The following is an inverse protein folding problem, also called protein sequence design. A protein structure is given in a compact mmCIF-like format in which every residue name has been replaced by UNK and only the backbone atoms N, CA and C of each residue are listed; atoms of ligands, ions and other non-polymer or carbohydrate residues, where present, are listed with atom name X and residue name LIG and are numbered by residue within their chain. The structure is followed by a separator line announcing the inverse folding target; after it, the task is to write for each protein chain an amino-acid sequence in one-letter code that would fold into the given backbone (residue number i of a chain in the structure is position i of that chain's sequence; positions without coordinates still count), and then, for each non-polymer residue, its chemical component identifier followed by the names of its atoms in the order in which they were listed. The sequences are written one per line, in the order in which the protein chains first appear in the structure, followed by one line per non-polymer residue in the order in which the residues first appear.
data_IF_071992330550
#
_entry.id   IF_071992330550
#
_cell.length_a   1.000
_cell.length_b   1.000
_cell.length_c   1.000
_cell.angle_alpha   90.00
_cell.angle_beta   90.00
_cell.angle_gamma   90.00
#
_symmetry.space_group_name_H-M   'P 1'
#
loop_
_entity.id
_entity.type
_entity.pdbx_description
1 polymer ?
#
# COMPACT_ATOMS: atom_id res chain seq x y z
N UNK A 1 33.61 0.07 37.42
CA UNK A 1 32.49 -0.79 37.21
C UNK A 1 32.30 0.52 35.29
N UNK A 2 32.30 -0.30 34.85
CA UNK A 2 32.13 -0.35 33.37
C UNK A 2 30.35 -0.27 33.28
N UNK A 3 29.75 1.05 33.13
CA UNK A 3 28.89 1.22 32.16
C UNK A 3 29.33 1.01 31.17
N UNK A 4 28.53 -0.42 30.54
CA UNK A 4 28.38 -0.62 28.83
C UNK A 4 27.27 -0.32 28.48
N UNK A 5 27.04 0.74 27.73
CA UNK A 5 25.57 1.11 27.08
C UNK A 5 25.14 -0.42 25.91
N UNK A 6 24.44 -0.45 25.88
CA UNK A 6 23.58 -1.11 24.88
C UNK A 6 22.47 -1.12 24.55
N UNK A 7 21.90 0.02 23.70
CA UNK A 7 20.44 0.41 23.44
C UNK A 7 20.53 1.03 21.48
N UNK A 8 21.93 1.41 21.51
CA UNK A 8 21.56 2.23 20.04
C UNK A 8 21.58 1.37 18.78
N UNK A 9 22.20 -0.07 18.66
CA UNK A 9 22.11 -0.69 17.64
C UNK A 9 21.08 -1.30 17.17
N UNK A 10 20.42 -1.70 18.48
CA UNK A 10 19.27 -2.57 18.84
C UNK A 10 17.20 -1.88 18.24
N UNK A 11 18.41 -0.66 18.58
CA UNK A 11 16.66 0.43 17.89
C UNK A 11 16.89 1.15 16.31
N UNK A 12 18.10 1.07 16.06
CA UNK A 12 18.10 1.02 14.62
C UNK A 12 17.40 -0.42 13.80
N UNK A 13 17.87 -1.06 14.29
CA UNK A 13 17.52 -2.56 13.64
C UNK A 13 16.24 -3.07 13.52
N UNK A 14 15.40 -2.22 14.90
CA UNK A 14 14.00 -2.74 14.72
C UNK A 14 13.30 -1.61 13.93
N UNK A 15 13.79 -0.38 13.76
CA UNK A 15 13.59 0.76 13.20
C UNK A 15 13.52 0.45 11.79
N UNK A 16 14.46 -0.07 10.78
CA UNK A 16 14.97 -0.46 9.44
C UNK A 16 13.89 -1.96 9.39
N UNK A 17 13.92 -2.90 10.66
CA UNK A 17 12.44 -3.87 10.42
C UNK A 17 11.20 -3.57 9.74
N UNK A 18 11.12 -2.17 10.78
CA UNK A 18 9.42 -1.78 10.86
C UNK A 18 9.40 -0.96 8.87
N UNK A 19 10.79 -0.79 8.64
CA UNK A 19 10.53 0.15 7.32
C UNK A 19 10.27 -0.90 6.00
N UNK A 20 10.97 -2.00 6.24
CA UNK A 20 10.82 -3.10 5.27
C UNK A 20 9.44 -3.75 5.92
N UNK A 21 8.81 -3.95 6.93
CA UNK A 21 7.53 -4.54 6.93
C UNK A 21 6.31 -3.70 6.29
N UNK A 22 6.56 -2.30 6.71
CA UNK A 22 5.75 -1.43 6.11
C UNK A 22 5.78 -1.40 4.56
N UNK A 23 6.83 -1.55 4.06
CA UNK A 23 6.89 -1.55 2.25
C UNK A 23 5.91 -3.15 1.93
N UNK A 24 6.55 -4.37 3.01
CA UNK A 24 6.09 -5.15 2.34
C UNK A 24 4.53 -5.33 2.97
N UNK A 25 3.53 -4.89 3.55
CA UNK A 25 2.29 -4.60 4.01
C UNK A 25 1.62 -4.09 2.84
N UNK A 26 2.54 -2.61 2.48
CA UNK A 26 1.81 -1.99 1.28
C UNK A 26 1.61 -2.48 0.29
N UNK A 27 2.73 -3.26 -0.41
CA UNK A 27 2.37 -4.19 -1.36
C UNK A 27 1.35 -5.29 -0.98
N UNK A 28 1.07 -5.67 -0.17
CA UNK A 28 0.40 -6.77 0.10
C UNK A 28 -1.23 -6.52 0.12
N UNK A 29 -1.49 -5.44 0.61
CA UNK A 29 -2.81 -4.44 0.33
C UNK A 29 -2.73 -4.40 -1.02
N UNK A 30 -2.20 -3.21 -1.73
CA UNK A 30 -2.13 -3.14 -3.18
C UNK A 30 -2.58 -4.63 -3.93
N UNK A 31 -2.11 -6.20 -3.53
CA UNK A 31 -2.26 -6.99 -4.33
C UNK A 31 -4.01 -7.45 -3.64
N UNK A 32 -3.66 -7.35 -2.51
CA UNK A 32 -5.27 -7.63 -2.23
C UNK A 32 -6.73 -6.81 -2.82
N UNK A 33 -6.12 -5.38 -2.70
CA UNK A 33 -6.87 -4.29 -3.66
C UNK A 33 -7.00 -4.66 -5.27
N UNK A 34 -6.24 -5.35 -5.96
CA UNK A 34 -6.73 -5.60 -6.99
C UNK A 34 -6.84 -6.91 -7.30
N UNK A 35 -7.21 -8.16 -6.69
CA UNK A 35 -7.50 -8.87 -6.45
C UNK A 35 -9.00 -8.87 -5.94
N UNK A 36 -9.53 -7.82 -5.45
CA UNK A 36 -11.16 -7.85 -5.44
C UNK A 36 -11.76 -6.43 -6.00
N UNK A 37 -10.82 -5.88 -6.86
CA UNK A 37 -11.11 -5.11 -8.11
C UNK A 37 -11.67 -6.27 -9.31
N UNK A 38 -10.95 -6.90 -9.15
CA UNK A 38 -11.01 -8.16 -10.16
C UNK A 38 -12.10 -8.91 -10.33
N UNK A 39 -12.63 -9.30 -8.97
CA UNK A 39 -13.83 -9.82 -8.27
C UNK A 39 -15.04 -8.93 -8.76
N UNK A 40 -14.44 -7.50 -8.58
CA UNK A 40 -15.97 -6.71 -8.82
C UNK A 40 -16.27 -6.80 -10.39
N UNK A 41 -15.32 -6.90 -11.63
CA UNK A 41 -15.53 -6.37 -12.64
C UNK A 41 -15.90 -7.76 -13.09
N UNK A 42 -15.60 -9.04 -12.64
CA UNK A 42 -16.13 -10.18 -13.04
C UNK A 42 -17.72 -10.67 -12.61
N UNK A 43 -18.06 -9.97 -11.40
CA UNK A 43 -19.17 -10.54 -10.57
C UNK A 43 -20.41 -9.73 -11.48
N UNK A 44 -21.40 -10.79 -11.94
CA UNK A 44 -22.64 -10.97 -12.34
C UNK A 44 -23.69 -10.30 -11.49
N UNK A 45 -23.60 -10.26 -10.09
CA UNK A 45 -24.32 -9.62 -9.62
C UNK A 45 -24.20 -8.22 -8.42
N UNK A 46 -25.27 -7.49 -8.72
CA UNK A 46 -25.06 -6.01 -8.05
C UNK A 46 -24.47 -6.04 -6.47
N UNK A 47 -25.25 -6.78 -5.54
CA UNK A 47 -24.84 -6.97 -4.40
C UNK A 47 -23.30 -7.09 -4.14
N UNK A 48 -22.87 -8.42 -4.82
CA UNK A 48 -21.68 -8.78 -4.76
C UNK A 48 -20.20 -7.92 -5.42
N UNK A 49 -20.84 -7.19 -6.49
CA UNK A 49 -19.93 -5.91 -7.30
C UNK A 49 -19.91 -5.12 -5.85
N UNK A 50 -20.57 -4.39 -5.49
CA UNK A 50 -20.84 -3.84 -4.17
C UNK A 50 -19.87 -3.79 -3.25
N UNK A 51 -20.04 -5.09 -2.58
CA UNK A 51 -19.09 -5.59 -1.77
C UNK A 51 -17.43 -5.79 -1.69
N UNK A 52 -17.47 -6.53 -3.37
CA UNK A 52 -15.81 -6.06 -3.63
C UNK A 52 -15.50 -4.87 -3.85
N UNK A 53 -15.96 -3.75 -4.96
CA UNK A 53 -15.70 -2.38 -4.38
C UNK A 53 -15.30 -2.22 -3.22
N UNK A 54 -16.11 -2.13 -2.29
CA UNK A 54 -15.99 -1.96 -0.90
C UNK A 54 -14.34 -2.67 -0.10
N UNK A 55 -14.56 -3.58 -0.38
CA UNK A 55 -13.19 -4.47 0.11
C UNK A 55 -11.93 -4.05 -0.64
N UNK A 56 -12.45 -3.63 -1.77
CA UNK A 56 -11.12 -3.21 -2.79
C UNK A 56 -11.09 -1.62 -2.25
N UNK A 57 -11.45 -0.83 -1.79
CA UNK A 57 -11.38 0.30 -1.46
C UNK A 57 -10.86 0.58 0.14
N UNK A 58 -11.30 -0.37 0.71
CA UNK A 58 -10.46 -0.37 1.93
C UNK A 58 -9.42 -0.74 1.71
N UNK A 59 -9.09 -2.05 1.21
CA UNK A 59 -7.18 -2.41 1.08
C UNK A 59 -6.70 -1.39 0.32
N UNK A 60 -7.16 -0.54 -0.50
CA UNK A 60 -6.81 0.60 -1.20
C UNK A 60 -6.08 1.56 -0.32
N UNK A 61 -7.00 2.06 0.74
CA UNK A 61 -6.88 2.98 1.67
C UNK A 61 -5.73 2.45 2.10
N UNK A 62 -5.72 1.17 3.05
CA UNK A 62 -4.59 0.56 4.10
C UNK A 62 -3.14 0.75 3.40
N UNK A 63 -3.77 0.41 2.04
CA UNK A 63 -2.38 0.70 1.56
C UNK A 63 -1.57 2.22 1.32
N UNK A 64 -2.16 3.05 1.10
CA UNK A 64 -1.68 4.35 1.28
C UNK A 64 -1.90 4.93 2.63
N UNK A 65 -2.06 4.31 3.62
CA UNK A 65 -1.56 4.19 4.93
C UNK A 65 -0.14 4.10 5.35
N UNK A 66 -0.13 2.65 4.77
CA UNK A 66 1.47 2.49 4.64
C UNK A 66 2.37 2.97 4.21
N UNK A 67 2.07 3.54 3.04
CA UNK A 67 2.71 4.53 1.75
C UNK A 67 3.18 5.31 2.74
N UNK A 68 2.12 6.23 3.31
CA UNK A 68 2.45 7.35 4.21
C UNK A 68 3.04 6.87 5.68
N UNK A 69 3.45 6.40 6.39
CA UNK A 69 4.23 5.92 7.09
C UNK A 69 5.64 5.66 6.99
N UNK A 70 5.80 4.90 5.78
CA UNK A 70 6.89 4.43 5.16
C UNK A 70 7.63 5.87 4.60
N UNK A 71 7.30 6.81 3.86
CA UNK A 71 7.30 8.21 3.46
C UNK A 71 8.00 9.00 4.87
N UNK A 72 7.00 9.04 5.92
CA UNK A 72 6.84 9.37 7.05
C UNK A 72 8.69 8.93 7.62
N UNK A 73 8.54 7.83 7.68
CA UNK A 73 9.79 7.02 8.13
C UNK A 73 11.17 7.41 7.73
N UNK A 74 11.28 7.79 5.54
CA UNK A 74 12.22 7.67 5.22
C UNK A 74 13.03 8.83 5.16
N UNK A 75 11.71 10.26 5.24
CA UNK A 75 11.60 11.17 5.76
C UNK A 75 13.10 11.60 7.02
N UNK A 76 12.58 10.88 7.93
CA UNK A 76 13.38 11.12 9.34
C UNK A 76 15.02 10.09 8.72
N UNK A 77 15.55 10.02 8.17
CA UNK A 77 17.08 9.06 7.39
C UNK A 77 17.23 10.37 6.50
N UNK A 78 16.94 11.42 6.17
CA UNK A 78 17.26 12.43 6.00
C UNK A 78 17.74 11.95 4.00
N UNK A 79 17.92 12.87 3.56
CA UNK A 79 18.01 13.33 1.73
C UNK A 79 18.91 13.13 1.86
N UNK A 80 20.19 12.39 2.13
CA UNK A 80 21.26 11.60 1.69
C UNK A 80 21.48 11.18 0.25
N UNK A 81 22.62 12.00 -0.62
CA UNK A 81 22.69 11.02 -1.22
C UNK A 81 23.59 9.04 -1.21
N UNK A 82 22.35 8.20 -1.73
CA UNK A 82 22.65 7.18 -1.49
C UNK A 82 22.81 6.41 -0.26
N UNK A 83 21.12 6.17 -0.05
CA UNK A 83 21.04 5.14 1.24
C UNK A 83 21.80 3.74 1.46
N UNK A 84 22.51 3.66 2.48
CA UNK A 84 23.54 2.01 1.97
C UNK A 84 22.55 0.95 1.22
N UNK A 85 23.46 0.38 0.64
CA UNK A 85 22.26 -1.34 0.60
C UNK A 85 21.93 -1.94 1.86
N UNK A 86 20.69 -2.50 2.05
CA UNK A 86 19.33 -2.81 0.86
C UNK A 86 18.62 -1.20 1.04
N UNK A 87 19.09 -0.27 1.39
CA UNK A 87 17.94 0.73 1.67
C UNK A 87 17.95 1.53 0.03
N UNK A 88 19.15 1.70 -0.39
CA UNK A 88 19.32 1.88 -1.75
C UNK A 88 18.29 1.53 -2.62
N UNK A 89 17.89 0.21 -2.70
CA UNK A 89 16.52 -0.18 -3.09
C UNK A 89 14.98 0.52 -2.98
N UNK A 90 15.14 1.16 -1.85
CA UNK A 90 13.78 1.77 -1.27
C UNK A 90 13.43 2.84 -2.33
N UNK A 91 13.73 3.84 -2.52
CA UNK A 91 12.93 4.99 -3.50
C UNK A 91 12.47 4.14 -4.31
N UNK A 92 13.12 3.53 -4.95
CA UNK A 92 12.73 2.79 -6.83
C UNK A 92 11.54 2.01 -6.27
N UNK A 93 11.38 1.11 -5.38
CA UNK A 93 10.60 0.44 -4.43
C UNK A 93 8.71 1.20 -3.97
N UNK A 94 9.32 2.29 -3.99
CA UNK A 94 8.67 2.98 -3.24
C UNK A 94 7.74 4.38 -4.63
N UNK A 95 8.79 4.75 -5.39
CA UNK A 95 8.30 5.34 -6.75
C UNK A 95 7.42 3.87 -7.59
N UNK A 96 7.42 2.42 -7.58
CA UNK A 96 6.77 1.55 -8.38
C UNK A 96 5.42 1.08 -7.46
N UNK A 97 5.53 1.33 -5.50
CA UNK A 97 4.07 1.36 -5.21
C UNK A 97 3.13 2.50 -5.34
N UNK A 98 3.66 3.76 -5.93
CA UNK A 98 3.10 4.65 -5.84
C UNK A 98 2.69 4.55 -7.38
N UNK A 99 2.97 4.49 -8.08
CA UNK A 99 2.58 4.10 -9.42
C UNK A 99 1.78 3.35 -9.79
N UNK A 100 1.65 2.29 -8.72
CA UNK A 100 0.51 1.03 -9.29
C UNK A 100 -0.52 1.69 -7.98
N UNK A 101 -0.72 2.36 -6.90
CA UNK A 101 -1.20 2.95 -6.11
C UNK A 101 -2.23 3.81 -7.16
N UNK A 102 -1.45 4.91 -7.96
CA UNK A 102 -2.64 5.39 -8.43
C UNK A 102 -2.76 4.88 -9.98
N UNK A 103 -2.23 3.94 -10.27
CA UNK A 103 -3.31 2.98 -11.41
C UNK A 103 -4.45 2.17 -10.73
N UNK A 104 -4.46 2.10 -9.30
CA UNK A 104 -5.03 1.51 -8.84
C UNK A 104 -6.54 2.61 -8.81
N UNK A 105 -6.78 3.37 -7.94
CA UNK A 105 -7.17 4.38 -7.73
C UNK A 105 -7.86 4.61 -8.86
N UNK A 106 -7.68 5.60 -10.06
CA UNK A 106 -8.14 5.65 -11.15
C UNK A 106 -9.10 4.36 -11.92
N UNK A 107 -8.31 2.87 -11.84
CA UNK A 107 -9.48 2.09 -12.01
C UNK A 107 -10.53 1.67 -10.91
N UNK A 108 -10.78 1.98 -9.99
CA UNK A 108 -11.00 1.90 -8.49
C UNK A 108 -12.20 3.27 -9.32
N UNK A 109 -12.11 4.36 -9.59
CA UNK A 109 -12.84 4.91 -9.74
C UNK A 109 -13.68 4.94 -11.33
N UNK A 110 -12.99 3.67 -11.96
CA UNK A 110 -13.71 4.11 -13.19
C UNK A 110 -15.28 2.60 -13.09
N UNK A 111 -14.75 1.78 -12.13
CA UNK A 111 -15.21 0.71 -11.91
C UNK A 111 -16.66 0.98 -10.98
N UNK A 112 -16.48 1.75 -9.91
CA UNK A 112 -16.93 2.78 -9.19
C UNK A 112 -18.51 3.25 -10.11
N UNK A 113 -17.67 4.49 -10.80
CA UNK A 113 -18.77 5.01 -12.27
C UNK A 113 -19.79 3.83 -13.17
N UNK A 114 -18.64 2.96 -13.43
CA UNK A 114 -19.43 1.74 -14.20
C UNK A 114 -21.13 1.35 -13.43
N UNK A 115 -20.56 0.93 -11.86
CA UNK A 115 -21.27 0.14 -11.40
C UNK A 115 -22.57 1.32 -11.05
N UNK A 116 -22.21 2.49 -10.88
CA UNK A 116 -23.54 3.97 -10.36
C UNK A 116 -24.51 4.04 -11.68
N UNK A 117 -23.24 3.90 -12.77
CA UNK A 117 -24.45 3.88 -14.28
C UNK A 117 -25.35 2.62 -14.50
N UNK A 118 -24.98 1.72 -14.30
CA UNK A 118 -26.16 0.41 -14.32
C UNK A 118 -27.36 0.51 -13.99
N UNK A 119 -28.68 0.44 -14.78
CA UNK A 119 -29.95 0.32 -14.69
C UNK A 119 -30.01 -0.76 -13.51
N UNK A 120 -30.43 -0.72 -12.06
CA UNK A 120 -31.37 -1.66 -11.30
C UNK A 120 -32.10 -2.30 -11.46
N UNK A 121 -31.96 -3.37 -12.40
CA UNK A 121 -33.28 -4.03 -13.35
C UNK A 121 -33.01 -4.73 -14.54
N UNK A 122 -32.05 -5.30 -14.43
CA UNK A 122 -31.92 -6.50 -15.70
C UNK A 122 -31.10 -7.48 -15.08
N UNK A 123 -31.79 -8.21 -14.50
CA UNK A 123 -31.51 -10.32 -13.83
C UNK A 123 -32.32 -10.77 -14.28
#
# INVERSE_FOLDING_TARGET
MSSETPTETTQETSYLDAIFAALRSAGQKLDATRTWLASAEAAGTPGWRLQALSAARNAHGEARAYVADLEARLGRLGSGPELPPPLDVLPARLDAIRTDLKATDERLLRVAADAASQPVGQA
#
